data_IF_923856815319
#
_entry.id   IF_923856815319
#
_cell.length_a   1.000
_cell.length_b   1.000
_cell.length_c   1.000
_cell.angle_alpha   90.00
_cell.angle_beta   90.00
_cell.angle_gamma   90.00
#
_symmetry.space_group_name_H-M   'P 1'
#
loop_
_entity.id
_entity.type
_entity.pdbx_description
1 polymer ?
#
# COMPACT_ATOMS: atom_id res chain seq x y z
N UNK A 1 9.13 7.19 27.90
CA UNK A 1 9.27 8.19 28.83
C UNK A 1 7.02 8.01 28.66
N UNK A 2 6.28 7.81 27.56
CA UNK A 2 4.92 8.43 27.95
C UNK A 2 4.00 7.51 28.01
N UNK A 3 4.08 6.25 26.95
CA UNK A 3 3.78 5.20 27.09
C UNK A 3 3.28 4.82 28.86
N UNK A 4 4.40 5.02 29.71
CA UNK A 4 4.07 4.77 31.11
C UNK A 4 3.02 5.50 31.75
N UNK A 5 2.93 6.49 31.29
CA UNK A 5 1.58 7.85 31.48
C UNK A 5 0.29 7.26 31.40
N UNK A 6 0.26 6.01 30.13
CA UNK A 6 -1.17 5.80 29.99
C UNK A 6 -0.83 4.10 30.41
N UNK A 7 -0.19 3.56 30.52
CA UNK A 7 0.35 2.05 31.31
C UNK A 7 0.95 2.25 32.72
N UNK A 8 0.26 1.93 33.43
CA UNK A 8 0.43 1.46 35.01
C UNK A 8 1.28 0.47 35.16
N UNK A 9 1.21 -0.68 34.26
CA UNK A 9 1.64 -1.83 34.49
C UNK A 9 3.60 -1.89 34.06
N UNK A 10 4.04 -1.96 35.57
CA UNK A 10 5.42 -1.95 35.03
C UNK A 10 6.23 -3.21 34.60
N UNK A 11 5.50 -4.34 34.53
CA UNK A 11 5.85 -5.49 33.94
C UNK A 11 5.67 -5.50 32.57
N UNK A 12 4.90 -4.91 31.83
CA UNK A 12 4.26 -4.92 30.52
C UNK A 12 4.98 -3.50 29.69
N UNK A 13 5.37 -2.59 30.78
CA UNK A 13 7.03 -1.23 30.37
C UNK A 13 8.05 -1.94 30.24
N UNK A 14 8.63 -2.93 30.96
CA UNK A 14 9.65 -3.86 31.07
C UNK A 14 9.78 -4.58 29.38
N UNK A 15 8.77 -5.17 29.10
CA UNK A 15 8.71 -6.03 28.26
C UNK A 15 8.81 -5.76 26.90
N UNK A 16 8.10 -4.43 26.97
CA UNK A 16 7.98 -3.72 26.12
C UNK A 16 9.52 -3.26 25.63
N UNK A 17 9.96 -2.56 26.58
CA UNK A 17 11.48 -1.87 26.43
C UNK A 17 12.39 -2.90 25.88
N UNK A 18 11.93 -4.25 26.65
CA UNK A 18 13.14 -5.66 26.14
C UNK A 18 12.55 -5.98 24.71
N UNK A 19 11.05 -5.94 23.74
CA UNK A 19 11.18 -5.74 23.11
C UNK A 19 11.69 -4.92 21.79
N UNK A 20 11.83 -3.41 22.36
CA UNK A 20 12.56 -2.53 21.69
C UNK A 20 14.04 -2.75 22.05
N UNK A 21 14.59 -3.53 22.68
CA UNK A 21 15.98 -3.19 22.70
C UNK A 21 16.58 -4.80 22.09
N UNK A 22 15.32 -5.44 21.40
CA UNK A 22 15.53 -6.81 20.69
C UNK A 22 16.78 -6.35 19.67
N UNK A 23 17.84 -6.81 19.99
CA UNK A 23 18.91 -6.93 19.00
C UNK A 23 18.05 -6.93 17.23
N UNK A 24 18.30 -6.17 16.24
CA UNK A 24 18.32 -7.27 14.75
C UNK A 24 20.04 -8.48 14.44
N UNK A 25 19.21 -9.57 13.60
CA UNK A 25 20.05 -10.20 13.33
C UNK A 25 20.00 -9.96 11.99
N UNK A 26 21.32 -9.39 11.29
CA UNK A 26 21.99 -8.68 10.14
C UNK A 26 23.10 -9.45 9.66
N UNK A 27 23.11 -10.16 8.76
CA UNK A 27 23.30 -10.63 8.09
C UNK A 27 24.33 -12.29 9.48
N UNK A 28 23.96 -12.75 10.09
CA UNK A 28 24.81 -13.73 10.87
C UNK A 28 25.32 -12.92 12.49
N UNK A 29 24.89 -11.62 12.24
CA UNK A 29 25.82 -11.25 13.94
C UNK A 29 24.41 -10.18 14.21
N UNK A 30 24.64 -10.13 15.65
CA UNK A 30 23.35 -9.88 16.53
C UNK A 30 23.96 -8.53 16.83
N UNK A 31 23.35 -7.17 16.07
CA UNK A 31 23.54 -6.00 16.03
C UNK A 31 22.46 -5.56 17.36
N UNK A 32 22.40 -4.80 17.84
CA UNK A 32 21.99 -4.33 19.21
C UNK A 32 21.47 -2.72 18.39
N UNK A 33 20.42 -3.02 18.54
CA UNK A 33 19.38 -1.86 18.01
C UNK A 33 19.31 -0.67 18.96
N UNK A 34 19.98 0.40 18.98
CA UNK A 34 20.25 1.28 19.42
C UNK A 34 19.22 2.37 19.28
N UNK A 35 18.92 2.52 17.94
CA UNK A 35 17.06 2.98 17.34
C UNK A 35 16.52 2.50 16.54
N UNK A 36 15.26 2.54 17.35
CA UNK A 36 14.36 1.55 16.12
C UNK A 36 13.51 0.05 16.55
N UNK A 37 12.32 0.17 16.31
CA UNK A 37 11.85 -1.70 16.30
C UNK A 37 12.32 -2.78 15.64
N UNK A 38 12.93 -3.49 15.54
CA UNK A 38 13.13 -5.15 14.29
C UNK A 38 11.53 -5.04 13.64
N UNK A 39 12.06 -4.55 11.87
CA UNK A 39 11.34 -5.12 11.16
C UNK A 39 10.37 -6.14 10.99
N UNK A 40 9.21 -6.35 11.62
CA UNK A 40 8.98 -7.87 11.74
C UNK A 40 8.51 -8.26 13.28
N UNK A 41 8.24 -7.16 14.13
CA UNK A 41 7.74 -7.52 15.35
C UNK A 41 6.32 -7.01 15.40
N UNK A 42 5.48 -8.23 15.94
CA UNK A 42 3.96 -7.83 15.59
C UNK A 42 3.54 -6.50 16.82
N UNK A 43 4.51 -6.31 17.18
CA UNK A 43 4.22 -5.23 18.26
C UNK A 43 4.61 -3.62 17.62
N UNK A 44 5.49 -3.61 16.70
CA UNK A 44 5.70 -2.66 15.73
C UNK A 44 4.69 -1.61 15.31
N UNK A 45 3.37 -2.19 14.45
CA UNK A 45 2.78 -1.12 14.17
C UNK A 45 1.97 -0.80 15.32
N UNK A 46 1.53 -1.44 16.12
CA UNK A 46 0.67 -0.94 17.53
C UNK A 46 1.97 0.39 17.90
N UNK A 47 3.17 0.08 18.40
CA UNK A 47 4.01 0.90 19.24
C UNK A 47 3.83 2.14 18.39
N UNK A 48 3.93 2.21 16.85
CA UNK A 48 3.96 3.08 15.76
C UNK A 48 2.81 3.95 15.72
N UNK A 49 1.81 3.18 16.14
CA UNK A 49 0.26 4.23 16.15
C UNK A 49 0.46 4.84 17.45
N UNK A 50 0.74 4.10 18.80
CA UNK A 50 1.00 5.16 19.92
C UNK A 50 1.43 6.34 19.68
N UNK A 51 2.92 6.17 19.25
CA UNK A 51 3.96 7.48 18.82
C UNK A 51 3.44 8.37 18.17
N UNK A 52 2.40 8.00 16.91
CA UNK A 52 1.57 9.06 16.19
C UNK A 52 0.31 9.34 16.97
N UNK A 53 -0.19 8.97 17.26
CA UNK A 53 -1.50 9.49 17.95
C UNK A 53 -1.25 10.45 18.93
N UNK A 54 0.00 11.13 19.31
CA UNK A 54 0.19 12.75 19.76
C UNK A 54 0.56 13.61 18.63
N UNK A 55 1.21 13.44 17.36
CA UNK A 55 0.74 13.85 16.40
C UNK A 55 -0.88 14.13 15.50
N UNK A 56 -1.66 13.38 16.15
CA UNK A 56 -2.68 13.34 15.40
C UNK A 56 -3.98 14.36 16.35
N UNK A 57 -3.57 14.40 17.84
CA UNK A 57 -4.04 15.14 18.59
C UNK A 57 -3.56 16.66 18.22
N UNK A 58 -2.32 16.73 18.07
CA UNK A 58 -1.81 18.27 17.74
C UNK A 58 -2.43 18.76 16.91
N UNK A 59 -2.72 17.70 15.53
CA UNK A 59 -3.68 18.01 14.58
C UNK A 59 -4.65 18.45 14.17
N UNK A 60 -5.67 17.86 15.20
CA UNK A 60 -6.87 18.02 15.67
C UNK A 60 -7.26 19.08 16.72
N UNK A 61 -6.37 19.28 17.68
CA UNK A 61 -6.78 20.74 18.18
C UNK A 61 -6.10 21.95 17.37
N UNK A 62 -5.84 21.83 16.00
CA UNK A 62 -5.32 23.03 15.19
C UNK A 62 -6.48 23.14 13.98
N UNK A 63 -7.57 22.08 14.21
CA UNK A 63 -8.35 22.10 13.24
C UNK A 63 -8.21 21.70 11.98
N UNK A 64 -7.34 20.59 11.76
CA UNK A 64 -6.73 20.37 10.45
C UNK A 64 -7.59 19.20 10.31
N UNK A 65 -7.95 19.27 8.82
CA UNK A 65 -8.63 18.00 7.87
C UNK A 65 -7.30 17.00 7.82
N UNK A 66 -6.99 15.65 8.59
CA UNK A 66 -6.40 14.90 7.60
C UNK A 66 -6.90 13.41 7.77
N UNK A 67 -5.72 12.48 7.05
CA UNK A 67 -6.47 11.37 7.05
C UNK A 67 -4.75 10.64 7.29
N UNK A 68 -4.81 9.76 7.95
CA UNK A 68 -3.46 8.76 8.63
C UNK A 68 -4.01 7.12 8.21
N UNK A 69 -2.87 6.55 7.49
CA UNK A 69 -2.91 5.04 7.13
C UNK A 69 -1.78 4.34 7.60
N UNK A 70 -0.99 3.77 9.11
CA UNK A 70 0.20 3.61 9.51
C UNK A 70 0.85 4.45 9.48
N UNK A 71 1.62 4.70 8.53
CA UNK A 71 3.28 5.55 8.60
C UNK A 71 2.81 6.97 7.47
N UNK A 72 1.73 6.43 6.51
CA UNK A 72 1.36 7.16 5.75
C UNK A 72 0.17 8.27 5.98
N UNK A 73 0.65 9.29 6.12
CA UNK A 73 -0.36 10.59 6.24
C UNK A 73 -0.80 11.44 4.88
N UNK A 74 -1.90 12.15 4.86
CA UNK A 74 -2.78 13.09 4.18
C UNK A 74 -2.79 13.97 5.02
N UNK A 75 -2.73 15.46 4.79
CA UNK A 75 -3.27 16.86 5.25
C UNK A 75 -3.81 17.62 4.39
N UNK A 76 -5.14 17.98 4.45
CA UNK A 76 -5.50 18.60 3.42
C UNK A 76 -5.86 20.21 3.80
N UNK A 77 -4.67 21.06 2.80
CA UNK A 77 -4.88 22.17 3.28
C UNK A 77 -5.56 23.36 1.95
N UNK A 78 -5.77 24.37 2.47
CA UNK A 78 -6.88 25.64 1.70
C UNK A 78 -6.16 26.02 0.71
N UNK A 79 -4.44 26.17 0.86
CA UNK A 79 -3.59 27.04 0.44
C UNK A 79 -2.15 26.36 0.46
N UNK A 80 -1.57 26.52 -0.88
CA UNK A 80 0.32 25.90 -0.70
C UNK A 80 0.93 26.90 0.01
N UNK A 81 0.44 27.97 0.81
CA UNK A 81 1.65 28.50 1.49
C UNK A 81 0.92 27.79 3.30
N UNK A 82 -0.19 27.89 3.09
CA UNK A 82 -0.58 26.81 4.31
C UNK A 82 -0.21 25.41 4.81
N UNK A 83 0.09 24.65 3.16
CA UNK A 83 0.51 23.53 3.00
C UNK A 83 1.62 23.10 3.33
N UNK A 84 2.76 24.76 3.03
CA UNK A 84 4.36 24.62 3.21
C UNK A 84 4.74 24.89 4.86
N UNK A 85 4.00 25.96 5.38
CA UNK A 85 3.85 26.14 6.75
C UNK A 85 3.27 24.91 7.79
N UNK A 86 2.96 24.14 7.13
CA UNK A 86 2.50 22.67 8.09
C UNK A 86 3.47 21.65 7.91
N UNK A 87 3.98 21.71 6.81
CA UNK A 87 5.31 20.49 6.43
C UNK A 87 6.07 21.35 6.91
N UNK A 88 7.04 22.27 7.62
CA UNK A 88 7.78 22.71 8.29
C UNK A 88 7.51 22.80 9.88
N UNK A 89 6.28 23.01 10.19
CA UNK A 89 6.24 22.64 11.27
C UNK A 89 6.09 21.44 11.85
N UNK A 90 5.77 20.41 10.98
CA UNK A 90 5.30 19.10 11.62
C UNK A 90 7.18 17.88 11.31
N UNK A 91 7.52 18.77 10.55
CA UNK A 91 8.89 18.41 10.01
C UNK A 91 10.06 18.63 11.77
N UNK A 92 9.72 19.92 12.21
CA UNK A 92 10.43 20.10 13.20
C UNK A 92 9.35 19.45 14.28
N UNK A 93 8.70 19.18 14.44
CA UNK A 93 7.78 18.32 15.19
C UNK A 93 8.54 17.01 15.60
N UNK A 94 8.50 16.50 13.95
CA UNK A 94 9.03 14.52 13.82
C UNK A 94 10.06 14.73 14.43
N UNK A 95 11.08 15.97 14.18
CA UNK A 95 12.62 15.71 14.45
C UNK A 95 12.70 16.01 16.21
N UNK A 96 11.67 16.79 16.77
CA UNK A 96 12.10 17.35 17.96
C UNK A 96 11.83 16.56 19.04
N UNK A 97 10.36 15.79 18.91
CA UNK A 97 9.81 15.23 19.52
C UNK A 97 9.97 14.01 19.71
N UNK A 98 9.89 13.15 17.91
CA UNK A 98 10.16 11.88 17.80
C UNK A 98 11.34 11.38 17.55
N UNK A 99 11.98 12.17 17.29
CA UNK A 99 14.00 11.47 16.87
C UNK A 99 13.35 11.11 15.50
N UNK A 100 12.20 10.92 14.85
CA UNK A 100 12.14 10.81 13.04
C UNK A 100 13.04 10.99 12.27
N UNK A 101 13.61 10.75 11.31
CA UNK A 101 14.17 11.67 10.25
C UNK A 101 12.73 11.78 8.98
N UNK A 102 12.59 12.84 8.80
CA UNK A 102 11.28 12.80 7.58
C UNK A 102 11.88 12.31 6.27
N UNK A 103 11.75 11.70 5.21
CA UNK A 103 11.60 11.29 3.92
C UNK A 103 11.29 12.35 3.53
N UNK A 104 12.07 13.18 2.46
CA UNK A 104 12.00 14.66 1.99
C UNK A 104 11.66 14.34 0.38
N UNK A 105 11.99 12.97 0.08
CA UNK A 105 11.48 12.94 -1.38
C UNK A 105 10.18 12.29 -1.47
N UNK A 106 9.35 11.95 -0.25
CA UNK A 106 8.15 11.15 0.12
C UNK A 106 7.26 12.28 0.71
N UNK A 107 7.28 13.56 1.12
CA UNK A 107 7.12 14.58 1.74
C UNK A 107 6.75 15.70 0.77
N UNK A 108 6.09 15.67 -0.52
CA UNK A 108 5.75 16.92 -1.11
C UNK A 108 4.40 17.81 -0.87
N UNK A 109 4.29 18.94 -0.69
CA UNK A 109 2.73 19.48 -0.89
C UNK A 109 2.77 19.79 -2.31
N UNK A 110 2.28 18.69 -2.67
CA UNK A 110 0.74 19.02 -3.83
C UNK A 110 -0.08 19.47 -4.26
N UNK A 111 -0.81 19.84 -5.25
CA UNK A 111 -2.48 19.84 -5.74
C UNK A 111 -2.84 17.91 -5.37
N UNK A 112 -3.88 18.63 -4.78
CA UNK A 112 -4.60 17.45 -4.43
C UNK A 112 -5.15 16.12 -5.84
N UNK A 113 -4.88 17.17 -6.79
CA UNK A 113 -5.00 16.24 -8.14
C UNK A 113 -3.85 15.02 -8.42
N UNK A 114 -2.85 15.64 -8.19
CA UNK A 114 -1.71 15.23 -8.25
C UNK A 114 -1.20 13.72 -6.87
N UNK A 115 -1.66 14.19 -6.51
CA UNK A 115 -1.29 13.26 -4.77
C UNK A 115 -1.87 12.20 -4.63
N UNK A 116 -0.92 11.28 -4.46
CA UNK A 116 -1.70 9.92 -4.29
C UNK A 116 -1.80 9.55 -2.48
N UNK A 117 -2.91 8.74 -2.66
CA UNK A 117 -3.11 7.91 -1.31
C UNK A 117 -3.53 6.60 -1.07
N UNK A 118 -2.28 5.85 -1.02
CA UNK A 118 -3.16 4.42 -0.58
C UNK A 118 -3.63 3.70 -1.96
N UNK A 119 -2.97 3.96 -3.01
CA UNK A 119 -3.03 3.63 -4.27
C UNK A 119 -4.13 3.93 -5.29
N UNK A 120 -5.08 5.36 -4.94
CA UNK A 120 -5.68 6.20 -5.32
C UNK A 120 -5.26 7.57 -5.77
N UNK A 121 -6.09 8.07 -6.17
CA UNK A 121 -5.61 9.51 -7.13
C UNK A 121 -7.02 10.08 -7.10
N UNK A 122 -7.09 11.45 -6.46
CA UNK A 122 -8.19 12.23 -6.89
C UNK A 122 -8.06 12.71 -8.36
N UNK A 123 -9.59 12.66 -9.11
CA UNK A 123 -9.42 14.09 -9.85
C UNK A 123 -11.27 14.23 -9.95
N UNK A 124 -11.50 15.62 -10.35
CA UNK A 124 -12.12 16.17 -10.39
C UNK A 124 -13.40 15.72 -9.17
N UNK A 125 -12.38 15.61 -8.27
CA UNK A 125 -14.04 15.36 -7.01
C UNK A 125 -14.54 14.12 -7.31
N UNK A 126 -13.83 13.13 -7.81
CA UNK A 126 -13.97 11.34 -7.97
C UNK A 126 -12.66 10.55 -7.77
N UNK A 127 -12.30 9.51 -7.27
CA UNK A 127 -11.85 8.57 -6.66
C UNK A 127 -11.25 7.70 -7.74
N UNK A 128 -9.91 7.99 -8.40
CA UNK A 128 -9.76 6.86 -9.48
C UNK A 128 -8.14 6.11 -9.09
N UNK A 129 -8.20 5.20 -9.77
CA UNK A 129 -7.28 3.82 -9.26
C UNK A 129 -5.61 5.07 -9.93
N UNK A 130 -4.59 4.62 -8.96
CA UNK A 130 -3.52 5.92 -9.47
C UNK A 130 -3.01 4.75 -10.73
N UNK A 131 -2.11 5.35 -11.25
CA UNK A 131 -1.63 4.75 -12.72
C UNK A 131 -0.73 3.93 -12.68
N UNK A 132 0.42 3.97 -11.29
CA UNK A 132 1.53 2.71 -11.00
C UNK A 132 0.83 1.55 -10.43
N UNK A 133 -0.54 1.62 -9.78
CA UNK A 133 -1.22 0.65 -9.51
C UNK A 133 -2.17 -0.31 -10.52
N UNK A 134 -2.23 0.25 -11.69
CA UNK A 134 -2.94 -0.14 -13.31
C UNK A 134 -1.71 -1.01 -13.29
N UNK A 135 -0.19 -0.28 -13.71
CA UNK A 135 0.90 -0.73 -14.27
C UNK A 135 1.51 -2.27 -13.40
N UNK A 136 1.48 -2.04 -12.18
CA UNK A 136 1.77 -3.47 -11.46
C UNK A 136 0.18 -4.38 -11.44
N UNK A 137 -0.90 -3.94 -11.72
CA UNK A 137 -1.83 -4.52 -11.98
C UNK A 137 -1.51 -5.42 -13.06
N UNK A 138 -1.37 -5.20 -14.31
CA UNK A 138 -1.24 -5.69 -15.77
C UNK A 138 0.00 -6.26 -15.58
N UNK A 139 1.08 -6.11 -15.17
CA UNK A 139 2.54 -7.14 -14.87
C UNK A 139 2.11 -7.68 -13.78
N UNK A 140 1.31 -8.30 -12.66
CA UNK A 140 0.75 -9.42 -12.23
C UNK A 140 0.14 -10.58 -13.11
N UNK A 141 -1.02 -9.40 -13.67
CA UNK A 141 -1.84 -10.82 -14.66
C UNK A 141 -1.18 -10.98 -15.84
N UNK A 142 0.26 -10.20 -16.19
CA UNK A 142 1.05 -11.08 -17.57
C UNK A 142 1.79 -12.28 -16.57
N UNK A 143 2.49 -12.20 -15.21
CA UNK A 143 3.03 -13.05 -15.09
C UNK A 143 2.15 -13.86 -14.46
N UNK A 144 0.34 -14.23 -13.97
CA UNK A 144 -0.55 -15.24 -14.07
C UNK A 144 -0.92 -16.09 -15.49
N UNK A 145 -0.70 -15.02 -16.18
CA UNK A 145 -1.06 -15.06 -17.58
C UNK A 145 0.16 -15.39 -18.79
N UNK A 146 1.17 -16.11 -18.13
CA UNK A 146 2.18 -16.25 -19.06
C UNK A 146 2.12 -17.71 -19.79
N UNK A 147 2.42 -17.54 -20.89
CA UNK A 147 2.74 -18.34 -22.21
C UNK A 147 3.19 -19.65 -22.36
N UNK A 148 4.53 -19.52 -21.10
CA UNK A 148 5.35 -20.25 -20.87
C UNK A 148 5.35 -21.60 -19.89
N UNK A 149 4.07 -20.95 -18.85
CA UNK A 149 4.18 -21.39 -17.60
C UNK A 149 3.94 -23.36 -17.11
N UNK A 150 4.14 -23.79 -18.49
CA UNK A 150 3.55 -25.16 -18.03
C UNK A 150 2.47 -25.79 -17.15
N UNK A 151 1.98 -24.88 -16.53
CA UNK A 151 0.55 -25.10 -15.83
C UNK A 151 -0.68 -25.23 -16.29
N UNK A 152 -1.67 -26.14 -15.80
CA UNK A 152 -3.15 -26.34 -16.34
C UNK A 152 -3.64 -25.33 -16.32
N UNK A 153 -3.96 -25.07 -17.54
CA UNK A 153 -5.33 -24.03 -17.82
C UNK A 153 -5.76 -23.62 -16.83
N UNK A 154 -6.74 -24.95 -16.18
CA UNK A 154 -7.87 -24.69 -15.68
C UNK A 154 -7.42 -24.25 -13.73
N UNK A 155 -6.12 -24.41 -13.73
CA UNK A 155 -5.36 -23.95 -12.45
C UNK A 155 -4.72 -22.41 -12.45
N UNK A 156 -4.09 -21.65 -14.23
CA UNK A 156 -4.13 -20.92 -14.14
C UNK A 156 -5.26 -19.63 -14.43
N UNK A 157 -6.57 -20.32 -14.30
CA UNK A 157 -7.29 -19.43 -14.22
C UNK A 157 -8.01 -19.47 -12.74
N UNK A 158 -8.08 -20.66 -11.94
CA UNK A 158 -7.97 -20.26 -10.43
C UNK A 158 -7.08 -19.35 -9.28
N UNK A 159 -5.78 -19.51 -10.12
CA UNK A 159 -4.73 -18.48 -9.61
C UNK A 159 -5.30 -17.03 -9.86
N UNK A 160 -5.70 -16.79 -11.40
CA UNK A 160 -6.26 -15.53 -11.44
C UNK A 160 -7.31 -14.83 -11.06
N UNK A 161 -8.15 -15.88 -11.11
CA UNK A 161 -9.47 -14.94 -10.52
C UNK A 161 -9.53 -14.59 -8.71
N UNK A 162 -8.54 -15.95 -8.23
CA UNK A 162 -8.21 -14.99 -6.88
C UNK A 162 -7.49 -13.67 -6.67
N UNK A 163 -6.56 -13.54 -7.78
CA UNK A 163 -5.82 -12.08 -7.79
C UNK A 163 -6.57 -11.16 -8.03
N UNK A 164 -8.10 -11.22 -9.19
CA UNK A 164 -8.61 -10.06 -9.96
C UNK A 164 -10.07 -10.24 -8.16
N UNK A 165 -10.13 -11.21 -7.70
CA UNK A 165 -10.93 -10.54 -6.68
C UNK A 165 -10.70 -9.90 -5.49
N UNK A 166 -9.18 -10.73 -5.56
CA UNK A 166 -8.58 -9.85 -4.14
C UNK A 166 -8.34 -8.12 -4.57
N UNK A 167 -8.14 -8.10 -5.99
CA UNK A 167 -7.81 -6.68 -6.29
C UNK A 167 -9.05 -5.85 -6.51
N UNK A 168 -10.13 -6.63 -7.10
CA UNK A 168 -11.46 -5.93 -7.56
C UNK A 168 -11.92 -5.53 -5.79
N UNK A 169 -11.95 -6.09 -4.52
CA UNK A 169 -12.45 -6.01 -3.76
C UNK A 169 -11.91 -4.57 -2.77
N UNK A 170 -10.21 -4.71 -3.24
CA UNK A 170 -10.04 -3.29 -2.90
C UNK A 170 -10.19 -2.05 -3.38
N UNK A 171 -10.29 -1.88 -4.63
CA UNK A 171 -10.11 -0.96 -5.85
C UNK A 171 -11.60 -0.64 -5.81
N UNK A 172 -12.73 -1.53 -6.07
CA UNK A 172 -13.88 -1.14 -6.28
C UNK A 172 -14.59 0.06 -5.74
N UNK A 173 -13.85 0.69 -4.53
CA UNK A 173 -14.12 2.09 -4.02
C UNK A 173 -14.16 3.03 -5.13
N UNK A 174 -13.24 2.93 -5.70
CA UNK A 174 -13.02 3.71 -7.28
C UNK A 174 -13.94 3.68 -8.17
N UNK A 175 -14.98 3.95 -7.94
CA UNK A 175 -16.23 4.43 -9.28
C UNK A 175 -15.79 4.45 -10.54
N UNK A 176 -15.07 3.44 -11.15
CA UNK A 176 -14.27 3.28 -12.71
C UNK A 176 -15.07 1.87 -13.01
N UNK A 177 -16.15 2.01 -13.41
CA UNK A 177 -17.01 0.60 -14.38
C UNK A 177 -16.39 1.01 -15.43
N UNK A 178 -15.93 1.66 -16.26
CA UNK A 178 -15.72 1.76 -17.75
C UNK A 178 -14.00 1.11 -17.49
N UNK A 179 -13.16 1.75 -16.94
CA UNK A 179 -11.80 0.58 -16.70
C UNK A 179 -11.71 -0.40 -16.33
N UNK A 180 -13.01 -0.74 -15.27
CA UNK A 180 -12.97 -2.20 -14.96
C UNK A 180 -13.61 -3.36 -16.24
N UNK A 181 -14.57 -2.56 -17.11
CA UNK A 181 -14.59 -3.43 -18.66
C UNK A 181 -13.47 -3.62 -19.88
N UNK A 182 -12.89 -2.32 -19.44
CA UNK A 182 -11.51 -2.22 -20.46
C UNK A 182 -10.42 -2.84 -19.61
N UNK A 183 -10.39 -3.24 -18.64
CA UNK A 183 -9.30 -4.82 -18.11
C UNK A 183 -9.86 -6.00 -18.77
N UNK A 184 -11.67 -6.03 -18.19
CA UNK A 184 -12.32 -7.30 -18.04
C UNK A 184 -11.63 -7.70 -19.65
N UNK A 185 -12.04 -7.29 -20.74
CA UNK A 185 -11.59 -7.00 -22.14
C UNK A 185 -10.28 -7.48 -22.76
N UNK A 186 -9.75 -6.81 -21.53
CA UNK A 186 -7.86 -7.16 -21.68
C UNK A 186 -7.32 -8.28 -21.52
N UNK A 187 -8.05 -8.62 -19.93
CA UNK A 187 -7.37 -10.19 -19.48
C UNK A 187 -7.97 -11.22 -20.42
N UNK A 188 -9.75 -10.96 -20.93
CA UNK A 188 -10.11 -12.29 -21.71
C UNK A 188 -9.44 -12.60 -22.99
N UNK A 189 -8.59 -11.17 -23.48
CA UNK A 189 -8.14 -11.43 -24.51
C UNK A 189 -6.17 -11.99 -24.09
N UNK A 190 -6.07 -12.15 -22.86
CA UNK A 190 -4.73 -12.34 -22.54
C UNK A 190 -4.93 -14.36 -22.43
N UNK A 191 -6.41 -14.24 -21.35
CA UNK A 191 -6.09 -15.89 -21.43
C UNK A 191 -7.04 -16.42 -22.88
N UNK A 192 -7.28 -16.04 -24.20
CA UNK A 192 -7.73 -16.46 -25.50
C UNK A 192 -6.31 -16.57 -25.75
N UNK A 193 -5.45 -15.82 -25.67
CA UNK A 193 -3.79 -16.03 -26.08
C UNK A 193 -2.85 -17.27 -25.38
N UNK A 194 -3.65 -17.49 -24.19
CA UNK A 194 -3.16 -18.48 -23.40
C UNK A 194 -3.41 -20.03 -23.99
N UNK A 195 -4.66 -20.24 -24.81
CA UNK A 195 -5.63 -21.17 -25.34
C UNK A 195 -4.84 -21.67 -26.56
N UNK A 196 -4.83 -19.59 -27.42
CA UNK A 196 -4.00 -20.23 -28.58
C UNK A 196 -3.06 -21.13 -28.73
N UNK A 197 -2.08 -20.83 -27.66
CA UNK A 197 -0.55 -21.16 -28.00
C UNK A 197 -0.84 -22.50 -27.67
N UNK A 198 -1.94 -23.35 -26.76
CA UNK A 198 -1.60 -24.32 -26.01
C UNK A 198 -2.18 -24.78 -27.63
N UNK A 199 -2.87 -24.49 -28.18
CA UNK A 199 -4.03 -25.08 -29.74
C UNK A 199 -2.80 -25.20 -30.70
N UNK A 200 -1.60 -25.41 -30.26
CA UNK A 200 -0.65 -25.63 -31.50
C UNK A 200 -1.05 -26.42 -33.11
N UNK A 201 -1.70 -26.90 -33.09
CA UNK A 201 -2.30 -27.47 -34.37
C UNK A 201 -3.53 -26.60 -34.74
N UNK A 202 -3.51 -26.17 -36.38
CA UNK A 202 -4.77 -25.66 -36.89
C UNK A 202 -6.28 -25.93 -36.82
N UNK A 203 -6.09 -27.47 -36.85
CA UNK A 203 -7.09 -28.18 -36.72
C UNK A 203 -7.62 -28.15 -35.42
N UNK A 204 -7.40 -28.14 -34.40
CA UNK A 204 -7.53 -28.19 -32.88
C UNK A 204 -7.94 -26.84 -32.25
N UNK A 205 -7.18 -25.30 -33.48
CA UNK A 205 -7.91 -24.22 -33.19
C UNK A 205 -9.52 -24.38 -34.13
N UNK A 206 -9.16 -24.62 -35.06
CA UNK A 206 -10.72 -24.78 -35.69
C UNK A 206 -12.27 -25.47 -34.98
N UNK A 207 -11.38 -26.79 -34.05
CA UNK A 207 -12.58 -27.28 -33.31
C UNK A 207 -13.06 -26.74 -32.19
N UNK A 208 -12.18 -25.97 -31.54
CA UNK A 208 -12.22 -25.44 -30.58
C UNK A 208 -13.15 -24.29 -30.40
N UNK A 209 -13.12 -23.49 -31.78
CA UNK A 209 -13.69 -22.37 -32.19
C UNK A 209 -15.11 -22.62 -32.43
N UNK A 210 -15.22 -23.73 -32.91
CA UNK A 210 -16.53 -24.64 -33.51
C UNK A 210 -17.62 -25.36 -32.82
N UNK A 211 -16.69 -25.08 -31.13
CA UNK A 211 -17.81 -25.76 -30.07
C UNK A 211 -18.29 -24.72 -29.43
N UNK A 212 -19.44 -24.40 -29.55
CA UNK A 212 -20.86 -23.46 -29.03
C UNK A 212 -20.93 -23.59 -27.74
#
# INVERSE_FOLDING_TARGET
HKLGCKINDKALMRLIGKYLRAGVVDKGKRVQTQEGVPQGSPLSPLLSNIMLDELDKTLEKRGHCFARYADDFTILVKSHRAGQRVLTNISVFLQRKLKLAVNEDKSRVGSVKETKFLGFSFKRGQIQIYDKALVKFKQQVRRLTNRNWGIAMKKQIIHLNRYLRGWGNYFFIANAYQLSVDLDHWVRRRIRMCYWRQWRRPRTKVRNLLKR
#
